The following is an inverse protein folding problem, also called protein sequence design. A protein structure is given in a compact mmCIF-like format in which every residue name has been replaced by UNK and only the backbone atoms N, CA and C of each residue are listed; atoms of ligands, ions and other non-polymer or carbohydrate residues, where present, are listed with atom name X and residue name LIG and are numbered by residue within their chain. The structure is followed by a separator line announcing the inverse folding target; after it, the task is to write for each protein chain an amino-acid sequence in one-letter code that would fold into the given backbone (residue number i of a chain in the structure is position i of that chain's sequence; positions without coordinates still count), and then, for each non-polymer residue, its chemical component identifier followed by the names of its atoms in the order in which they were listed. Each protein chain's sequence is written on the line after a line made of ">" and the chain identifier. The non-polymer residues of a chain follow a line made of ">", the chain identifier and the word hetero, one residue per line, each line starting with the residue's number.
data_IF_862113745808
#
_entry.id   IF_862113745808
#
_cell.length_a   1.000
_cell.length_b   1.000
_cell.length_c   1.000
_cell.angle_alpha   90.00
_cell.angle_beta   90.00
_cell.angle_gamma   90.00
#
_symmetry.space_group_name_H-M   'P 1'
#
loop_
_entity.id
_entity.type
_entity.pdbx_description
1 polymer ?
#
# COMPACT_ATOMS: atom_id res chain seq x y z
N UNK A 1 59.94 60.68 31.12
CA UNK A 1 60.48 60.21 29.77
C UNK A 1 60.40 58.51 29.71
N UNK A 2 59.55 57.95 28.96
CA UNK A 2 58.96 56.51 28.48
C UNK A 2 59.48 55.82 27.11
N UNK A 3 60.55 54.62 27.06
CA UNK A 3 60.82 54.13 26.38
C UNK A 3 59.92 53.06 25.91
N UNK A 4 59.63 52.31 24.61
CA UNK A 4 58.39 51.69 24.40
C UNK A 4 58.89 51.39 22.93
N UNK A 5 59.28 51.17 21.76
CA UNK A 5 59.51 50.00 21.11
C UNK A 5 57.98 49.46 20.21
N UNK A 6 58.78 49.05 19.17
CA UNK A 6 57.53 48.71 18.00
C UNK A 6 57.39 46.79 18.10
N UNK A 7 56.57 46.45 17.83
CA UNK A 7 56.67 45.32 17.62
C UNK A 7 55.47 44.82 16.12
N UNK A 8 56.06 44.26 15.01
CA UNK A 8 55.20 44.33 13.65
C UNK A 8 54.65 42.71 13.39
N UNK A 9 53.48 42.67 13.64
CA UNK A 9 52.48 41.39 13.75
C UNK A 9 52.34 41.08 12.20
N UNK A 10 52.68 39.98 11.95
CA UNK A 10 52.71 38.53 10.91
C UNK A 10 51.59 38.16 11.00
N UNK A 11 50.26 37.89 10.31
CA UNK A 11 49.03 37.81 10.00
C UNK A 11 49.20 36.22 9.03
N UNK A 12 49.54 35.03 9.67
CA UNK A 12 48.78 34.08 8.94
C UNK A 12 47.57 33.62 8.46
N UNK A 13 46.93 33.46 7.16
CA UNK A 13 45.55 33.20 7.16
C UNK A 13 45.78 31.94 6.68
N UNK A 14 44.98 31.36 7.76
CA UNK A 14 44.49 29.68 7.90
C UNK A 14 43.50 29.70 6.90
N UNK A 15 43.39 29.20 5.86
CA UNK A 15 42.14 28.88 4.84
C UNK A 15 41.51 27.30 5.68
N UNK A 16 40.29 27.21 5.97
CA UNK A 16 39.55 25.79 6.22
C UNK A 16 39.46 25.46 5.14
N UNK A 17 40.31 24.09 4.77
CA UNK A 17 39.80 22.86 4.00
C UNK A 17 38.51 22.44 4.20
N UNK A 18 37.44 22.89 3.31
CA UNK A 18 36.24 21.92 3.19
C UNK A 18 36.20 20.61 2.75
N UNK A 19 36.11 20.16 3.60
CA UNK A 19 35.93 18.47 2.91
C UNK A 19 34.64 18.90 2.06
N UNK A 20 34.35 17.96 1.16
CA UNK A 20 33.26 18.26 0.35
C UNK A 20 32.61 16.42 0.55
N UNK A 21 32.08 16.48 1.68
CA UNK A 21 30.98 15.04 1.38
C UNK A 21 29.89 15.07 0.35
N UNK A 22 30.60 14.49 -0.67
CA UNK A 22 29.26 14.20 -1.67
C UNK A 22 29.13 12.93 -1.35
N UNK A 23 27.41 13.14 -0.74
CA UNK A 23 27.19 11.83 -0.61
C UNK A 23 26.41 11.68 -1.90
N UNK A 24 26.98 10.70 -2.53
CA UNK A 24 26.60 9.98 -4.02
C UNK A 24 25.07 9.50 -3.26
N UNK A 25 23.93 9.62 -4.24
CA UNK A 25 22.76 9.23 -3.59
C UNK A 25 22.71 7.65 -4.32
N UNK A 26 22.95 7.22 -3.52
CA UNK A 26 22.92 5.42 -3.63
C UNK A 26 21.35 5.14 -3.82
N UNK A 27 21.12 4.85 -4.97
CA UNK A 27 19.63 4.47 -5.61
C UNK A 27 19.34 3.43 -4.12
N UNK A 28 18.94 3.68 -3.52
CA UNK A 28 18.63 2.53 -2.34
C UNK A 28 17.60 1.38 -2.45
N UNK A 29 18.25 0.36 -2.85
CA UNK A 29 17.36 -0.68 -3.08
C UNK A 29 16.64 -0.96 -1.59
N UNK A 30 15.52 -0.83 -1.60
CA UNK A 30 14.82 -1.47 -0.61
C UNK A 30 14.55 -2.95 0.13
N UNK A 31 15.07 -2.76 0.94
CA UNK A 31 15.73 -4.39 2.29
C UNK A 31 13.85 -5.16 2.22
N UNK A 32 14.19 -6.62 1.94
CA UNK A 32 12.94 -7.28 2.06
C UNK A 32 11.98 -7.06 3.09
N UNK A 33 12.13 -6.48 4.22
CA UNK A 33 11.40 -5.72 5.24
C UNK A 33 10.11 -4.64 4.58
N UNK A 34 11.34 -3.47 4.02
CA UNK A 34 10.76 -2.30 3.44
C UNK A 34 9.65 -2.75 2.02
N UNK A 35 9.72 -4.07 1.65
CA UNK A 35 9.29 -3.98 0.27
C UNK A 35 8.46 -4.97 1.45
N UNK A 36 8.51 -5.77 1.75
CA UNK A 36 6.90 -6.39 2.55
C UNK A 36 5.65 -5.02 3.21
N UNK A 37 6.95 -3.81 3.92
CA UNK A 37 5.91 -2.72 4.21
C UNK A 37 5.14 -2.16 3.10
N UNK A 38 6.18 -1.56 2.07
CA UNK A 38 5.00 -0.84 1.10
C UNK A 38 4.23 -1.55 0.35
N UNK A 39 4.52 -3.22 -0.25
CA UNK A 39 3.55 -4.14 -0.72
C UNK A 39 1.89 -3.80 -0.12
N UNK A 40 2.25 -3.98 1.74
CA UNK A 40 1.04 -4.35 2.53
C UNK A 40 0.28 -2.45 2.48
N UNK A 41 0.93 -1.67 2.16
CA UNK A 41 0.60 0.01 2.84
C UNK A 41 0.29 0.11 1.20
N UNK A 42 0.55 -0.16 -0.03
CA UNK A 42 0.04 -0.01 -1.38
C UNK A 42 -1.26 -0.93 -1.05
N UNK A 43 -1.42 -2.16 -1.45
CA UNK A 43 -2.65 -2.79 -1.10
C UNK A 43 -3.89 -2.03 0.34
N UNK A 44 -3.49 -1.71 0.98
CA UNK A 44 -4.31 -1.14 2.01
C UNK A 44 -4.78 -0.04 1.33
N UNK A 45 -4.33 1.01 0.52
CA UNK A 45 -4.86 2.27 0.30
C UNK A 45 -5.64 1.58 -1.28
N UNK A 46 -4.91 1.17 -1.69
CA UNK A 46 -5.79 0.24 -2.84
C UNK A 46 -7.28 0.12 -2.72
N UNK A 47 -7.45 -0.69 -1.47
CA UNK A 47 -8.49 -1.57 -1.29
C UNK A 47 -9.44 -0.03 -0.73
N UNK A 48 -8.87 0.96 0.39
CA UNK A 48 -9.37 2.07 0.77
C UNK A 48 -10.32 2.89 -0.41
N UNK A 49 -9.21 3.11 -1.46
CA UNK A 49 -9.64 3.69 -2.46
C UNK A 49 -10.86 3.68 -3.33
N UNK A 50 -10.29 2.15 -3.73
CA UNK A 50 -10.98 1.30 -4.37
C UNK A 50 -12.75 1.38 -4.13
N UNK A 51 -13.00 0.93 -2.61
CA UNK A 51 -13.82 -0.13 -1.67
C UNK A 51 -14.86 0.91 -0.70
N UNK A 52 -14.07 1.69 -0.24
CA UNK A 52 -14.59 2.85 0.73
C UNK A 52 -14.48 4.05 0.64
N UNK A 53 -13.63 4.93 -0.39
CA UNK A 53 -14.03 5.88 -0.96
C UNK A 53 -14.39 5.70 -2.58
N UNK A 54 -14.58 4.42 -3.25
CA UNK A 54 -15.66 4.60 -4.09
C UNK A 54 -14.78 5.28 -5.25
N UNK A 55 -13.59 5.09 -5.18
CA UNK A 55 -12.63 5.73 -6.37
C UNK A 55 -11.76 4.69 -7.58
N UNK A 56 -12.87 3.93 -7.67
CA UNK A 56 -12.36 2.38 -9.14
C UNK A 56 -11.12 2.93 -9.62
N UNK A 57 -11.82 3.48 -10.19
CA UNK A 57 -10.39 4.00 -11.25
C UNK A 57 -9.26 4.63 -10.92
N UNK A 58 -9.16 5.72 -10.01
CA UNK A 58 -7.98 6.12 -9.48
C UNK A 58 -7.08 5.13 -8.69
N UNK A 59 -7.75 3.62 -7.92
CA UNK A 59 -7.14 2.71 -7.19
C UNK A 59 -6.72 1.99 -8.15
N UNK A 60 -7.14 1.81 -9.90
CA UNK A 60 -6.59 1.21 -10.40
C UNK A 60 -5.54 1.68 -11.42
N UNK A 61 -5.57 3.17 -11.36
CA UNK A 61 -4.47 4.27 -12.07
C UNK A 61 -3.32 3.75 -11.22
N UNK A 62 -3.55 4.11 -9.83
CA UNK A 62 -2.50 4.19 -9.01
C UNK A 62 -2.00 2.58 -8.32
N UNK A 63 -2.53 1.77 -8.32
CA UNK A 63 -1.92 0.66 -7.67
C UNK A 63 -2.09 -0.44 -8.36
N UNK A 64 -2.83 -0.77 -9.57
CA UNK A 64 -2.88 -1.89 -10.51
C UNK A 64 -2.02 -1.91 -11.51
N UNK A 65 -0.47 -2.89 -11.70
CA UNK A 65 -0.03 -2.95 -13.05
C UNK A 65 -0.79 -3.14 -14.15
N UNK A 66 0.29 -3.07 -15.69
CA UNK A 66 -0.24 -3.37 -16.77
C UNK A 66 -1.25 -4.44 -16.67
N UNK A 67 0.24 -5.40 -16.21
CA UNK A 67 -0.78 -6.76 -16.07
C UNK A 67 -1.64 -6.82 -14.81
N UNK A 68 -3.30 -7.61 -14.98
CA UNK A 68 -3.82 -7.55 -13.98
C UNK A 68 -4.39 -8.95 -14.45
N UNK A 69 -4.14 -10.33 -13.44
CA UNK A 69 -4.35 -11.94 -13.55
C UNK A 69 -5.25 -11.92 -12.90
N UNK A 70 -7.24 -12.11 -12.90
CA UNK A 70 -7.96 -12.34 -12.19
C UNK A 70 -8.28 -14.00 -12.12
N UNK A 71 -8.49 -14.30 -10.98
CA UNK A 71 -8.93 -15.74 -10.35
C UNK A 71 -10.19 -15.64 -10.08
N UNK A 72 -11.14 -14.29 -9.59
CA UNK A 72 -12.34 -14.65 -9.45
C UNK A 72 -12.82 -15.11 -10.27
N UNK A 73 -13.70 -15.91 -10.32
CA UNK A 73 -14.91 -16.13 -11.55
C UNK A 73 -15.97 -15.37 -12.28
N UNK A 74 -15.79 -14.09 -11.62
CA UNK A 74 -16.70 -13.48 -11.76
C UNK A 74 -16.17 -11.47 -12.40
N UNK A 75 -14.83 -11.28 -12.09
CA UNK A 75 -14.02 -10.60 -13.10
C UNK A 75 -13.19 -11.04 -14.10
N UNK A 76 -13.54 -10.21 -15.11
CA UNK A 76 -11.97 -10.72 -16.07
C UNK A 76 -10.27 -10.23 -15.85
N UNK A 77 -9.72 -10.44 -16.56
CA UNK A 77 -8.14 -9.50 -16.49
C UNK A 77 -8.20 -8.54 -17.00
N UNK A 78 -7.36 -7.16 -16.43
CA UNK A 78 -7.32 -6.13 -16.60
C UNK A 78 -7.85 -5.35 -15.94
N UNK A 79 -7.05 -4.17 -15.30
CA UNK A 79 -7.86 -2.73 -15.05
C UNK A 79 -9.07 -2.08 -15.17
N UNK A 80 -8.95 -2.28 -16.66
CA UNK A 80 -10.50 -1.67 -16.75
C UNK A 80 -11.67 -2.63 -16.93
N UNK A 81 -11.06 -4.05 -16.76
CA UNK A 81 -12.41 -4.97 -16.58
C UNK A 81 -12.52 -4.62 -14.97
N UNK A 82 -11.94 -4.52 -14.11
CA UNK A 82 -12.13 -4.39 -12.41
C UNK A 82 -12.42 -2.73 -12.49
N UNK A 83 -12.71 -1.78 -13.02
CA UNK A 83 -13.31 -0.76 -13.37
C UNK A 83 -14.58 -0.50 -13.92
N UNK A 84 -14.94 -1.14 -14.53
CA UNK A 84 -16.16 -1.99 -15.26
C UNK A 84 -17.16 -2.37 -14.67
N UNK A 85 -16.11 -3.50 -13.69
CA UNK A 85 -17.19 -4.84 -12.76
C UNK A 85 -17.78 -3.82 -11.46
N UNK A 86 -16.54 -3.28 -10.64
CA UNK A 86 -16.97 -2.52 -9.40
C UNK A 86 -17.37 -0.61 -9.57
N UNK A 87 -17.41 -0.60 -10.38
CA UNK A 87 -17.28 1.26 -10.35
C UNK A 87 -19.34 0.90 -10.72
N UNK A 88 -19.93 0.49 -11.26
CA UNK A 88 -21.55 0.28 -11.09
C UNK A 88 -21.89 -0.53 -9.79
N UNK A 89 -21.37 -1.52 -9.43
CA UNK A 89 -21.59 -2.53 -8.19
C UNK A 89 -21.57 -0.93 -6.95
N UNK A 90 -20.61 -0.12 -6.67
CA UNK A 90 -20.20 0.74 -5.53
C UNK A 90 -21.25 2.04 -5.62
N UNK A 91 -21.88 1.98 -6.81
CA UNK A 91 -22.80 3.06 -7.04
C UNK A 91 -23.90 2.40 -6.84
N UNK A 92 -24.56 1.36 -6.59
CA UNK A 92 -25.56 0.23 -5.92
C UNK A 92 -25.33 0.17 -4.58
N UNK A 93 -24.04 0.76 -4.35
CA UNK A 93 -24.36 0.51 -2.53
C UNK A 93 -23.24 1.07 -2.28
N UNK A 94 -23.79 2.39 -2.21
CA UNK A 94 -23.05 3.53 -1.97
C UNK A 94 -22.86 3.68 -0.20
N UNK A 95 -23.40 3.03 0.67
CA UNK A 95 -22.91 2.35 2.06
C UNK A 95 -22.46 1.07 2.24
N UNK A 96 -21.69 0.94 1.16
CA UNK A 96 -20.82 -0.63 1.13
C UNK A 96 -19.80 -0.21 2.20
N UNK A 97 -19.07 -1.09 3.11
CA UNK A 97 -18.01 -1.06 3.47
C UNK A 97 -16.88 -2.56 3.72
N UNK A 98 -15.62 -1.82 3.35
CA UNK A 98 -14.54 -3.26 3.24
C UNK A 98 -13.60 -3.01 4.63
N UNK A 99 -13.87 -3.59 5.23
CA UNK A 99 -13.08 -3.93 7.29
C UNK A 99 -11.64 -4.88 6.74
N UNK A 100 -10.91 -4.25 6.71
CA UNK A 100 -9.44 -5.37 6.99
C UNK A 100 -9.31 -5.87 7.96
N UNK A 101 -9.38 -6.53 8.71
CA UNK A 101 -9.46 -7.33 9.77
C UNK A 101 -7.80 -7.55 10.38
N UNK A 102 -7.70 -8.20 9.26
CA UNK A 102 -5.40 -8.50 9.39
C UNK A 102 -4.79 -8.70 7.96
N UNK A 103 -4.00 -8.30 8.18
CA UNK A 103 -3.22 -8.11 6.57
C UNK A 103 -1.38 -9.10 7.05
N UNK A 104 -1.30 -10.08 6.43
CA UNK A 104 0.07 -10.73 5.59
C UNK A 104 0.66 -10.69 4.47
N UNK A 105 2.41 -10.35 4.49
CA UNK A 105 3.04 -10.04 3.54
C UNK A 105 3.79 -11.41 3.56
N UNK A 106 4.32 -12.09 2.48
CA UNK A 106 5.49 -12.91 1.98
C UNK A 106 6.18 -13.15 1.12
N UNK A 107 7.45 -12.74 0.63
CA UNK A 107 7.76 -12.42 -0.53
C UNK A 107 7.09 -11.51 -1.48
N UNK A 108 6.67 -11.56 -2.61
CA UNK A 108 5.35 -11.04 -3.53
C UNK A 108 3.90 -10.67 -3.49
N UNK A 109 3.28 -11.88 -2.09
CA UNK A 109 2.42 -11.67 -1.72
C UNK A 109 1.84 -11.14 -0.51
N UNK A 110 0.55 -10.54 -0.95
CA UNK A 110 -0.18 -9.88 0.52
C UNK A 110 -1.21 -10.32 0.54
N UNK A 111 -2.05 -10.85 1.66
CA UNK A 111 -2.94 -11.81 2.03
C UNK A 111 -3.72 -10.56 3.03
N UNK A 112 -4.93 -10.33 2.74
CA UNK A 112 -6.06 -10.15 3.60
C UNK A 112 -6.99 -10.30 4.28
N UNK A 113 -7.62 -10.38 4.77
CA UNK A 113 -8.86 -11.22 5.72
C UNK A 113 -10.09 -9.71 5.85
N UNK A 114 -11.06 -9.94 5.42
CA UNK A 114 -11.85 -8.72 5.28
C UNK A 114 -13.20 -9.00 5.32
N UNK A 115 -13.95 -8.29 6.03
CA UNK A 115 -15.17 -8.10 6.27
C UNK A 115 -15.64 -6.93 5.89
N UNK A 116 -16.54 -7.74 4.51
CA UNK A 116 -17.14 -6.87 3.38
C UNK A 116 -18.89 -6.88 3.67
N UNK A 117 -19.58 -5.70 3.85
CA UNK A 117 -20.82 -5.56 3.90
C UNK A 117 -21.58 -4.57 2.56
N UNK A 118 -22.51 -4.64 2.15
CA UNK A 118 -23.32 -3.93 1.29
C UNK A 118 -24.15 -2.60 1.90
N UNK A 119 -24.51 -3.16 3.42
CA UNK A 119 -25.39 -2.03 3.90
C UNK A 119 -25.00 -1.98 5.38
N UNK A 120 -25.48 -1.01 6.04
CA UNK A 120 -24.93 -1.06 7.34
C UNK A 120 -26.02 -2.18 8.34
N UNK A 121 -26.83 -2.86 7.65
CA UNK A 121 -27.29 -3.72 8.59
C UNK A 121 -27.27 -5.07 7.75
N UNK A 122 -26.72 -5.02 6.72
CA UNK A 122 -25.65 -6.43 6.07
C UNK A 122 -25.06 -6.94 6.67
N UNK A 123 -24.90 -8.53 7.26
CA UNK A 123 -23.72 -9.02 7.96
C UNK A 123 -22.58 -9.44 6.77
N UNK A 124 -23.09 -9.18 5.90
CA UNK A 124 -22.00 -9.48 4.63
C UNK A 124 -21.09 -10.75 4.77
N UNK A 125 -19.79 -10.42 4.24
CA UNK A 125 -19.06 -11.42 3.53
C UNK A 125 -17.77 -11.44 4.20
N UNK A 126 -17.03 -12.41 4.73
CA UNK A 126 -15.65 -12.77 5.25
C UNK A 126 -15.23 -13.41 4.13
N UNK A 127 -14.46 -12.38 2.92
CA UNK A 127 -13.40 -12.77 2.23
C UNK A 127 -11.73 -12.44 2.57
N UNK A 128 -11.40 -13.36 1.97
CA UNK A 128 -9.99 -13.85 1.89
C UNK A 128 -9.01 -13.53 0.66
N UNK A 129 -8.44 -12.30 0.27
CA UNK A 129 -8.19 -11.54 -1.01
C UNK A 129 -6.67 -12.25 -0.84
N UNK A 130 -5.70 -12.48 -1.76
CA UNK A 130 -4.61 -12.96 -1.81
C UNK A 130 -4.39 -12.44 -3.21
N UNK A 131 -3.50 -10.96 -3.22
CA UNK A 131 -2.28 -10.04 -3.86
C UNK A 131 -0.96 -10.49 -4.49
N UNK A 132 -0.92 -10.91 -5.59
CA UNK A 132 0.87 -10.58 -5.96
C UNK A 132 1.22 -9.34 -6.76
N UNK A 133 2.15 -8.55 -6.03
CA UNK A 133 2.84 -7.66 -6.56
C UNK A 133 4.19 -7.41 -7.28
N UNK A 134 4.33 -6.82 -8.22
CA UNK A 134 5.43 -6.39 -9.17
C UNK A 134 6.41 -6.22 -8.13
N UNK A 135 7.77 -6.09 -8.84
CA UNK A 135 9.12 -5.16 -7.58
C UNK A 135 8.86 -3.78 -8.09
N UNK A 136 8.06 -3.04 -8.62
CA UNK A 136 7.58 -1.65 -8.16
C UNK A 136 6.45 -1.26 -7.08
N UNK A 137 5.66 -2.64 -6.71
CA UNK A 137 4.57 -2.67 -5.93
C UNK A 137 3.32 -2.66 -6.51
N UNK A 138 3.09 -2.48 -7.67
CA UNK A 138 1.97 -2.62 -8.45
C UNK A 138 1.18 -4.30 -8.46
N UNK A 139 0.44 -3.80 -7.89
CA UNK A 139 -0.97 -5.37 -7.82
C UNK A 139 -0.96 -6.09 -9.55
N UNK A 140 -0.76 -7.09 -9.77
CA UNK A 140 -0.75 -7.87 -10.80
C UNK A 140 -1.44 -9.15 -10.88
N UNK A 141 -1.80 -9.77 -9.75
CA UNK A 141 -2.65 -10.60 -9.83
C UNK A 141 -3.25 -10.89 -9.04
N UNK A 142 -4.81 -11.92 -8.89
CA UNK A 142 -5.61 -11.19 -7.36
C UNK A 142 -6.59 -12.85 -7.49
N UNK A 143 -6.48 -13.25 -6.19
CA UNK A 143 -7.36 -14.87 -5.79
C UNK A 143 -7.97 -14.41 -4.65
N UNK A 144 -9.70 -14.20 -4.69
CA UNK A 144 -10.11 -14.62 -3.27
C UNK A 144 -11.44 -16.10 -3.34
N UNK A 145 -11.76 -15.86 -1.70
CA UNK A 145 -12.63 -17.24 -1.49
C UNK A 145 -12.97 -15.79 -0.67
N UNK A 146 -14.33 -16.33 -0.78
CA UNK A 146 -15.64 -15.83 -0.23
C UNK A 146 -16.54 -16.34 0.63
N UNK A 147 -17.34 -16.34 1.54
CA UNK A 147 -17.80 -16.44 2.59
C UNK A 147 -18.99 -15.60 3.16
N UNK A 148 -20.22 -16.12 3.07
CA UNK A 148 -21.32 -15.34 3.75
C UNK A 148 -21.24 -15.41 5.54
N UNK A 149 -21.34 -14.33 6.19
CA UNK A 149 -20.56 -14.47 7.54
C UNK A 149 -22.59 -15.51 8.22
N UNK A 150 -22.03 -16.16 8.78
CA UNK A 150 -23.22 -17.07 9.17
C UNK A 150 -24.11 -16.83 10.24
N UNK A 151 -25.56 -17.13 10.46
CA UNK A 151 -26.10 -16.58 11.37
C UNK A 151 -25.52 -17.07 13.12
N UNK A 152 -25.00 -18.48 12.38
CA UNK A 152 -24.60 -19.36 13.56
C UNK A 152 -23.23 -19.40 13.15
N UNK A 153 -22.33 -20.23 14.47
CA UNK A 153 -21.14 -20.77 14.35
C UNK A 153 -21.52 -21.87 15.56
N UNK A 154 -20.80 -23.08 15.01
CA UNK A 154 -20.91 -24.64 16.31
C UNK A 154 -20.25 -24.17 17.46
N UNK A 155 -18.94 -23.87 17.33
CA UNK A 155 -17.97 -23.10 17.92
C UNK A 155 -18.46 -22.01 19.07
N UNK A 156 -19.40 -20.94 18.08
CA UNK A 156 -20.08 -19.43 19.45
C UNK A 156 -18.81 -18.38 18.57
N UNK A 157 -17.69 -18.81 18.09
CA UNK A 157 -16.70 -17.80 17.35
C UNK A 157 -17.62 -17.03 16.22
N UNK A 158 -17.21 -15.89 16.07
CA UNK A 158 -16.97 -15.09 14.79
C UNK A 158 -16.12 -15.42 13.59
N UNK A 159 -16.59 -15.42 12.33
CA UNK A 159 -15.83 -15.53 11.45
C UNK A 159 -14.26 -14.29 11.49
N UNK A 160 -14.47 -13.46 12.51
CA UNK A 160 -13.04 -12.71 12.21
C UNK A 160 -13.03 -12.52 13.76
#
# INVERSE_FOLDING_TARGET
>A
MMKGLFALLLATSLTPYVSANTTVQENATLSPQQILARNKANVLAFYDLAFNQHKVAEATEKYIGEQYWQHNPTVADGGQAFVEAFTPFLKQYPQSQASVKRIIAEGDLVVLHVHSTLTPQDKGEAVVDIFRLDPQGKIIEHWDVIQAVPEQSVSGRGLF
#
